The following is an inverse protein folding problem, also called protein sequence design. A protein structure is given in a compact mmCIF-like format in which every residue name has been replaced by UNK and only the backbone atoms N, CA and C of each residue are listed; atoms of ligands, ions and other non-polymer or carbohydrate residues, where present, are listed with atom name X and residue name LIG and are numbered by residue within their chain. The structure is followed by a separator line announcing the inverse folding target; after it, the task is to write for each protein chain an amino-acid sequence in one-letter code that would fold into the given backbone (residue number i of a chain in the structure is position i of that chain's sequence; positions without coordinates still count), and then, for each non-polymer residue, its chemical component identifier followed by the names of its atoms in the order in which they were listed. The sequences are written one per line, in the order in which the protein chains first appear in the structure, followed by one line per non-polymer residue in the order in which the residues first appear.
data_IF_941400634097
#
_entry.id   IF_941400634097
#
_cell.length_a   1.000
_cell.length_b   1.000
_cell.length_c   1.000
_cell.angle_alpha   90.00
_cell.angle_beta   90.00
_cell.angle_gamma   90.00
#
_symmetry.space_group_name_H-M   'P 1'
#
loop_
_entity.id
_entity.type
_entity.pdbx_description
1 polymer ?
#
# COMPACT_ATOMS: atom_id res chain seq x y z
N UNK A 1 -4.27 -23.74 -1.83
CA UNK A 1 -2.82 -23.29 -0.93
C UNK A 1 -3.56 -21.94 -0.88
N UNK A 2 -4.27 -21.34 0.31
CA UNK A 2 -4.27 -19.75 0.33
C UNK A 2 -2.82 -19.38 1.08
N UNK A 3 -2.60 -18.42 0.16
CA UNK A 3 -1.40 -17.28 0.63
C UNK A 3 -2.13 -16.13 1.81
N UNK A 4 -2.04 -17.08 2.97
CA UNK A 4 -1.94 -16.38 3.76
C UNK A 4 -1.09 -15.21 4.07
N UNK A 5 -0.60 -13.93 3.36
CA UNK A 5 0.26 -12.87 3.58
C UNK A 5 -0.15 -12.30 4.67
N UNK A 6 0.67 -12.76 6.01
CA UNK A 6 0.56 -12.15 6.67
C UNK A 6 1.39 -10.68 6.50
N UNK A 7 0.80 -9.46 6.57
CA UNK A 7 1.12 -8.52 6.71
C UNK A 7 1.50 -7.79 7.42
N UNK A 8 2.68 -8.32 8.25
CA UNK A 8 2.87 -8.18 9.58
C UNK A 8 4.31 -8.32 9.90
N UNK A 9 5.17 -8.46 8.20
CA UNK A 9 6.87 -8.66 8.58
C UNK A 9 7.31 -7.71 7.34
N UNK A 10 6.48 -7.27 6.19
CA UNK A 10 7.28 -6.46 5.36
C UNK A 10 7.28 -4.42 6.29
N UNK A 11 8.01 -4.27 6.83
CA UNK A 11 8.50 -3.41 7.02
C UNK A 11 9.01 -2.06 5.96
N UNK A 12 7.83 -2.54 4.73
CA UNK A 12 9.15 -2.18 3.66
C UNK A 12 7.51 -1.62 2.34
N UNK A 13 8.34 -0.40 1.66
CA UNK A 13 7.27 0.11 1.01
C UNK A 13 6.94 -0.49 -0.03
N UNK A 14 5.27 -0.73 -0.89
CA UNK A 14 4.67 -1.68 -1.53
C UNK A 14 5.40 -1.09 -2.95
N UNK A 15 5.50 0.24 -3.22
CA UNK A 15 5.22 1.01 -4.06
C UNK A 15 7.07 1.26 -4.81
N UNK A 16 7.88 1.40 -3.93
CA UNK A 16 9.30 1.63 -3.99
C UNK A 16 9.57 0.95 -3.45
N UNK A 17 9.61 -0.05 -2.90
CA UNK A 17 10.51 -1.52 -1.82
C UNK A 17 10.92 -1.29 -0.73
N UNK A 18 11.92 0.17 -0.62
CA UNK A 18 12.11 0.51 0.69
C UNK A 18 11.92 0.10 1.93
N UNK A 19 12.90 0.47 3.05
CA UNK A 19 12.68 -0.04 4.60
C UNK A 19 12.00 1.14 5.41
N UNK A 20 10.94 0.98 5.74
CA UNK A 20 10.25 1.37 6.43
C UNK A 20 10.57 1.29 7.77
N UNK A 21 11.10 2.77 8.86
CA UNK A 21 11.17 2.60 10.39
C UNK A 21 9.48 1.84 11.12
N UNK A 22 8.38 1.79 10.39
CA UNK A 22 7.32 1.25 10.96
C UNK A 22 6.25 0.92 9.71
N UNK A 23 5.64 -0.19 10.06
CA UNK A 23 4.71 -0.38 8.99
C UNK A 23 3.14 0.55 9.42
N UNK A 24 2.68 1.45 8.70
CA UNK A 24 2.12 2.15 9.45
C UNK A 24 2.47 3.91 9.39
N UNK A 25 3.03 4.20 10.49
CA UNK A 25 3.19 5.34 10.95
C UNK A 25 4.75 6.17 9.97
N UNK A 26 5.71 5.05 9.77
CA UNK A 26 6.82 5.14 8.78
C UNK A 26 6.20 5.09 7.56
N UNK A 27 5.14 4.37 6.96
CA UNK A 27 4.66 4.17 5.92
C UNK A 27 4.23 5.93 5.40
N UNK A 28 3.42 6.37 5.92
CA UNK A 28 2.70 7.56 5.55
C UNK A 28 3.39 8.43 6.33
N UNK A 29 5.10 8.52 6.94
CA UNK A 29 6.24 9.53 6.90
C UNK A 29 6.75 9.80 5.49
N UNK A 30 6.97 8.11 5.38
CA UNK A 30 7.65 7.91 3.82
C UNK A 30 6.92 8.92 2.82
N UNK A 31 5.52 8.60 2.51
CA UNK A 31 4.71 8.83 2.10
C UNK A 31 4.56 10.35 1.39
N UNK A 32 4.62 11.17 2.70
CA UNK A 32 5.10 12.03 2.54
C UNK A 32 6.04 13.03 2.58
N UNK A 33 7.58 11.98 2.17
CA UNK A 33 8.82 13.14 2.01
C UNK A 33 8.81 12.26 0.51
N UNK A 34 7.88 11.70 -0.09
CA UNK A 34 8.29 11.01 -1.51
C UNK A 34 6.80 11.15 -1.91
N UNK A 35 6.99 12.32 -2.88
CA UNK A 35 6.01 12.57 -3.80
C UNK A 35 5.27 11.60 -4.93
N UNK A 36 6.59 10.56 -5.38
CA UNK A 36 6.23 9.37 -5.89
C UNK A 36 5.38 8.33 -5.75
N UNK A 37 5.83 7.70 -4.41
CA UNK A 37 5.65 7.56 -3.63
C UNK A 37 3.52 7.71 -3.31
N UNK A 38 3.54 8.60 -2.86
CA UNK A 38 2.42 9.53 -2.61
C UNK A 38 1.63 9.42 -3.95
N UNK A 39 1.78 10.13 -5.21
CA UNK A 39 1.17 9.85 -6.48
C UNK A 39 0.80 8.78 -6.70
N UNK A 40 1.36 7.33 -6.19
CA UNK A 40 1.18 6.18 -6.46
C UNK A 40 0.53 5.45 -5.21
N UNK A 41 0.13 5.78 -4.15
CA UNK A 41 -0.20 5.32 -2.98
C UNK A 41 -1.92 6.25 -3.62
N UNK A 42 -1.98 7.13 -4.10
CA UNK A 42 -3.20 8.03 -4.37
C UNK A 42 -4.28 7.96 -4.81
N UNK A 43 -3.28 7.41 -6.43
CA UNK A 43 -3.92 6.11 -7.79
C UNK A 43 -4.11 4.86 -6.84
N UNK A 44 -3.21 4.09 -5.99
CA UNK A 44 -3.66 2.86 -6.08
C UNK A 44 -4.88 2.68 -5.02
N UNK A 45 -5.61 3.88 -3.98
CA UNK A 45 -6.31 4.48 -3.13
C UNK A 45 -7.80 4.20 -4.37
N UNK A 46 -7.53 5.19 -5.45
CA UNK A 46 -8.32 5.64 -6.48
C UNK A 46 -9.10 4.39 -7.41
N UNK A 47 -8.15 3.16 -7.59
CA UNK A 47 -8.11 2.05 -8.05
C UNK A 47 -8.50 0.94 -7.35
N UNK A 48 -7.96 0.87 -5.48
CA UNK A 48 -9.12 -0.14 -5.24
C UNK A 48 -10.55 0.57 -5.21
N UNK A 49 -10.54 1.89 -4.52
CA UNK A 49 -12.03 2.25 -4.49
C UNK A 49 -12.60 2.23 -5.82
N UNK A 50 -12.28 1.95 -6.94
CA UNK A 50 -12.47 1.11 -8.26
C UNK A 50 -13.12 -0.12 -8.37
N UNK A 51 -11.49 -0.95 -7.98
CA UNK A 51 -11.58 -2.72 -7.87
C UNK A 51 -12.82 -2.97 -6.48
N UNK A 52 -12.68 -2.97 -5.08
CA UNK A 52 -13.53 -3.44 -4.03
C UNK A 52 -15.19 -2.91 -4.37
N UNK A 53 -14.92 -2.07 -5.50
CA UNK A 53 -16.69 -1.85 -6.32
C UNK A 53 -17.10 -2.54 -7.43
N UNK A 54 -16.40 -3.06 -7.89
CA UNK A 54 -15.93 -3.88 -9.03
C UNK A 54 -16.66 -5.10 -8.66
N UNK A 55 -15.55 -5.78 -7.97
CA UNK A 55 -15.76 -7.51 -8.27
C UNK A 55 -16.45 -8.07 -6.45
N UNK A 56 -17.31 -7.54 -5.98
CA UNK A 56 -18.03 -8.42 -5.11
C UNK A 56 -19.77 -8.15 -5.59
N UNK A 57 -19.53 -8.14 -7.15
CA UNK A 57 -20.89 -8.51 -7.73
C UNK A 57 -21.19 -10.15 -8.02
N UNK A 58 -20.71 -10.96 -7.34
CA UNK A 58 -20.54 -12.12 -7.34
C UNK A 58 -21.33 -13.28 -6.13
#
# INVERSE_FOLDING_TARGET
MAVNTTWEDSATCPFCGDQLTSPGVGFVDHLSENDDCETEHDQWRENLAGDLAGEWAG
#
